data_IF_974832950491
#
_entry.id   IF_974832950491
#
_cell.length_a   1.000
_cell.length_b   1.000
_cell.length_c   1.000
_cell.angle_alpha   90.00
_cell.angle_beta   90.00
_cell.angle_gamma   90.00
#
_symmetry.space_group_name_H-M   'P 1'
#
loop_
_entity.id
_entity.type
_entity.pdbx_description
1 polymer ?
#
# COMPACT_ATOMS: atom_id res chain seq x y z
N UNK A 1 37.15 10.30 53.00
CA UNK A 1 37.53 8.63 52.33
C UNK A 1 35.95 8.71 51.48
N UNK A 2 34.74 8.73 52.19
CA UNK A 2 33.38 8.55 50.95
C UNK A 2 33.38 9.93 50.24
N UNK A 3 33.22 11.06 50.36
CA UNK A 3 32.97 12.16 49.59
C UNK A 3 33.69 11.95 48.62
N UNK A 4 35.61 11.27 48.50
CA UNK A 4 36.14 11.43 47.33
C UNK A 4 35.90 9.97 46.87
N UNK A 5 35.32 9.19 47.24
CA UNK A 5 34.84 7.83 46.31
C UNK A 5 33.41 8.69 45.97
N UNK A 6 32.19 9.10 46.23
CA UNK A 6 31.49 9.57 45.57
C UNK A 6 31.07 10.76 44.60
N UNK A 7 32.74 11.44 44.41
CA UNK A 7 33.18 12.36 43.62
C UNK A 7 33.47 11.21 42.30
N UNK A 8 34.36 10.22 42.65
CA UNK A 8 34.83 9.30 41.43
C UNK A 8 33.20 8.56 40.65
N UNK A 9 32.87 8.05 41.36
CA UNK A 9 31.71 7.25 40.89
C UNK A 9 30.52 8.00 40.22
N UNK A 10 30.61 9.54 40.73
CA UNK A 10 29.62 10.25 39.93
C UNK A 10 30.12 11.30 38.59
N UNK A 11 31.52 11.63 38.74
CA UNK A 11 32.44 11.15 37.78
C UNK A 11 32.48 10.45 36.48
N UNK A 12 32.33 9.66 36.79
CA UNK A 12 32.00 8.16 35.96
C UNK A 12 30.69 7.80 35.54
N UNK A 13 29.29 7.94 36.03
CA UNK A 13 28.36 8.15 35.33
C UNK A 13 28.09 9.22 34.69
N UNK A 14 28.68 10.10 35.07
CA UNK A 14 28.74 11.73 34.13
C UNK A 14 29.44 11.13 32.87
N UNK A 15 30.43 10.49 32.63
CA UNK A 15 31.49 9.96 31.31
C UNK A 15 30.44 8.80 30.73
N UNK A 16 29.76 8.11 30.92
CA UNK A 16 29.18 7.37 30.73
C UNK A 16 27.42 7.85 30.35
N UNK A 17 27.15 8.96 30.70
CA UNK A 17 26.26 9.88 30.01
C UNK A 17 26.54 10.14 29.04
N UNK A 18 27.79 11.18 28.84
CA UNK A 18 28.43 12.13 27.86
C UNK A 18 28.15 11.10 26.68
N UNK A 19 28.80 9.46 26.89
CA UNK A 19 28.92 8.49 25.58
C UNK A 19 27.60 8.17 25.07
N UNK A 20 25.88 8.30 25.70
CA UNK A 20 25.00 7.31 25.66
C UNK A 20 24.94 8.80 24.74
N UNK A 21 24.92 10.39 25.11
CA UNK A 21 24.53 11.40 24.20
C UNK A 21 25.14 11.58 22.81
N UNK A 22 26.24 11.10 23.00
CA UNK A 22 27.05 11.45 21.70
C UNK A 22 26.55 10.01 20.85
N UNK A 23 26.19 9.45 21.52
CA UNK A 23 26.08 8.31 20.43
C UNK A 23 24.16 8.50 19.81
N UNK A 24 23.57 8.73 21.10
CA UNK A 24 22.02 9.43 20.37
C UNK A 24 22.22 10.82 19.72
N UNK A 25 22.82 11.42 19.53
CA UNK A 25 23.41 12.57 18.56
C UNK A 25 23.81 12.01 17.26
N UNK A 26 24.39 10.95 16.69
CA UNK A 26 24.77 10.68 15.63
C UNK A 26 23.75 9.97 15.19
N UNK A 27 22.34 9.16 16.01
CA UNK A 27 21.56 8.44 15.64
C UNK A 27 20.65 9.90 15.35
N UNK A 28 20.23 10.53 15.97
CA UNK A 28 19.36 11.60 15.60
C UNK A 28 19.56 12.07 13.93
N UNK A 29 21.10 12.77 14.14
CA UNK A 29 21.84 13.08 12.68
C UNK A 29 21.28 12.53 11.36
N UNK A 30 21.36 10.85 11.64
CA UNK A 30 21.33 10.15 10.63
C UNK A 30 20.06 9.99 10.06
N UNK A 31 19.14 10.27 11.40
CA UNK A 31 17.38 9.84 11.17
C UNK A 31 16.91 11.41 10.59
N UNK A 32 17.93 12.74 10.59
CA UNK A 32 17.22 13.59 9.92
C UNK A 32 17.50 13.55 8.54
N UNK A 33 18.78 13.22 8.59
CA UNK A 33 19.50 13.00 7.08
C UNK A 33 18.36 11.87 6.19
N UNK A 34 18.08 10.68 6.93
CA UNK A 34 17.48 10.02 5.92
C UNK A 34 15.90 10.56 5.80
N UNK A 35 15.47 11.40 7.15
CA UNK A 35 13.99 12.20 6.85
C UNK A 35 14.22 12.98 5.69
N UNK A 36 15.21 13.73 5.18
CA UNK A 36 15.01 14.93 4.75
C UNK A 36 15.14 14.35 3.51
N UNK A 37 15.94 12.75 3.03
CA UNK A 37 16.51 12.55 1.69
C UNK A 37 15.27 12.18 1.07
N UNK A 38 14.29 11.33 2.38
CA UNK A 38 12.68 10.61 1.78
C UNK A 38 11.91 11.65 1.45
N UNK A 39 11.93 12.82 2.35
CA UNK A 39 10.92 14.05 2.07
C UNK A 39 11.61 14.46 0.80
N UNK A 40 12.89 14.80 0.34
CA UNK A 40 13.14 15.30 -1.25
C UNK A 40 12.98 14.64 -2.12
N UNK A 41 12.57 12.93 -1.66
CA UNK A 41 12.43 11.78 -2.81
C UNK A 41 10.96 11.92 -3.14
N UNK A 42 10.15 12.03 -2.08
CA UNK A 42 8.67 12.33 -1.88
C UNK A 42 8.10 13.68 -2.79
N UNK A 43 8.52 14.97 -2.24
CA UNK A 43 8.20 15.44 -3.29
C UNK A 43 8.63 15.60 -4.73
N UNK A 44 10.04 14.89 -5.38
CA UNK A 44 10.20 14.93 -6.58
C UNK A 44 8.85 14.35 -7.27
N UNK A 45 8.49 12.80 -6.62
CA UNK A 45 7.67 11.79 -7.26
C UNK A 45 6.50 12.35 -7.17
N UNK A 46 5.64 13.01 -5.92
CA UNK A 46 5.06 14.17 -6.45
C UNK A 46 4.64 14.62 -7.39
N UNK A 47 5.20 15.32 -7.55
CA UNK A 47 5.93 16.58 -9.26
C UNK A 47 5.85 15.51 -10.33
N UNK A 48 6.38 14.32 -10.47
CA UNK A 48 6.47 13.46 -11.29
C UNK A 48 4.94 12.99 -11.87
N UNK A 49 4.06 12.36 -10.36
CA UNK A 49 2.81 12.03 -10.74
C UNK A 49 1.89 13.40 -11.45
N UNK A 50 2.31 14.58 -11.15
CA UNK A 50 1.24 15.90 -11.50
C UNK A 50 1.61 15.48 -12.88
N UNK A 51 2.98 15.57 -13.06
CA UNK A 51 3.36 15.87 -14.98
C UNK A 51 2.61 14.63 -15.01
N UNK A 52 2.74 13.37 -15.25
CA UNK A 52 2.07 12.29 -15.41
C UNK A 52 0.49 12.53 -15.41
N UNK A 53 -0.24 12.89 -14.60
CA UNK A 53 -1.72 13.38 -14.52
C UNK A 53 -1.91 14.24 -16.28
N UNK A 54 -1.41 15.51 -16.09
CA UNK A 54 -1.35 16.69 -16.88
C UNK A 54 -1.47 15.76 -18.14
N UNK A 55 -0.42 14.66 -18.65
CA UNK A 55 -0.52 14.29 -20.21
C UNK A 55 -1.32 13.00 -20.23
N UNK A 56 -1.59 12.60 -19.18
CA UNK A 56 -3.23 11.26 -19.28
C UNK A 56 -3.96 11.97 -19.68
N UNK A 57 -4.51 12.83 -18.49
CA UNK A 57 -5.94 14.03 -19.03
C UNK A 57 -5.64 14.52 -20.96
N UNK A 58 -4.51 15.19 -21.03
CA UNK A 58 -4.28 15.89 -22.49
C UNK A 58 -4.51 14.92 -23.38
N UNK A 59 -4.15 13.52 -23.35
CA UNK A 59 -4.17 12.49 -24.38
C UNK A 59 -5.59 11.76 -23.98
N UNK A 60 -6.27 12.01 -23.41
CA UNK A 60 -7.70 11.46 -22.90
C UNK A 60 -8.46 12.59 -23.83
N UNK A 61 -8.59 13.52 -23.27
CA UNK A 61 -8.99 15.03 -24.03
C UNK A 61 -9.11 14.94 -25.66
N UNK A 62 -7.40 14.26 -26.35
CA UNK A 62 -7.79 14.05 -27.57
C UNK A 62 -8.04 12.67 -28.26
N UNK A 63 -9.15 12.39 -28.01
CA UNK A 63 -10.21 11.68 -28.11
C UNK A 63 -9.71 10.21 -28.57
N UNK A 64 -9.88 9.51 -27.60
CA UNK A 64 -9.59 8.04 -27.84
C UNK A 64 -10.66 7.34 -26.44
N UNK A 65 -11.58 6.64 -26.95
CA UNK A 65 -12.50 5.87 -26.15
C UNK A 65 -11.54 4.63 -25.82
N UNK A 66 -11.46 4.35 -24.36
CA UNK A 66 -10.57 3.98 -23.44
C UNK A 66 -12.03 2.45 -23.75
N UNK A 67 -12.20 1.74 -24.66
CA UNK A 67 -13.08 0.72 -24.75
C UNK A 67 -12.41 0.29 -26.00
N UNK A 68 -11.47 -0.47 -25.72
CA UNK A 68 -10.60 -1.72 -26.69
C UNK A 68 -9.07 -1.99 -26.57
N UNK A 69 -8.84 -2.49 -25.31
CA UNK A 69 -7.83 -3.65 -24.85
C UNK A 69 -8.05 -4.67 -24.64
N UNK A 70 -9.14 -5.78 -25.38
CA UNK A 70 -9.34 -6.78 -25.36
C UNK A 70 -8.21 -7.58 -26.45
N UNK A 71 -7.47 -8.17 -25.92
CA UNK A 71 -6.76 -9.20 -27.06
C UNK A 71 -5.39 -8.97 -27.37
N UNK A 72 -4.56 -8.50 -27.25
CA UNK A 72 -3.62 -8.69 -27.56
C UNK A 72 -1.94 -9.31 -27.02
N UNK A 73 -1.99 -10.32 -26.25
CA UNK A 73 -1.38 -11.43 -25.72
C UNK A 73 -1.63 -12.48 -25.71
N UNK A 74 -1.69 -13.09 -26.90
CA UNK A 74 -2.02 -14.71 -27.46
C UNK A 74 -1.52 -14.88 -27.88
N UNK A 75 -0.23 -15.64 -28.15
CA UNK A 75 0.77 -15.98 -29.20
C UNK A 75 1.69 -16.51 -28.21
N UNK A 76 2.15 -17.72 -27.78
CA UNK A 76 3.25 -18.60 -27.51
C UNK A 76 2.82 -20.10 -27.21
N UNK A 77 2.56 -21.09 -28.28
CA UNK A 77 2.04 -22.15 -28.27
C UNK A 77 3.01 -22.79 -27.39
N UNK A 78 2.67 -24.19 -26.80
CA UNK A 78 3.55 -25.40 -26.56
C UNK A 78 4.63 -25.35 -25.62
N UNK A 79 4.66 -26.54 -25.06
CA UNK A 79 5.08 -27.97 -24.31
C UNK A 79 4.20 -28.20 -22.93
N UNK A 80 3.81 -29.51 -23.26
CA UNK A 80 2.96 -29.82 -21.85
C UNK A 80 3.27 -31.13 -21.26
N UNK A 81 2.55 -31.22 -20.26
CA UNK A 81 2.63 -32.45 -19.67
C UNK A 81 1.40 -32.68 -17.99
N UNK A 82 1.05 -33.65 -17.90
CA UNK A 82 0.03 -33.41 -16.85
C UNK A 82 0.35 -34.47 -15.65
N UNK A 83 -0.18 -33.74 -14.54
CA UNK A 83 -0.08 -34.31 -13.04
C UNK A 83 -1.08 -34.19 -12.33
N UNK A 84 -2.40 -34.82 -12.06
CA UNK A 84 -2.54 -35.78 -11.23
C UNK A 84 -3.32 -34.87 -9.38
N UNK A 85 -4.08 -34.83 -9.52
CA UNK A 85 -4.85 -34.82 -8.25
C UNK A 85 -4.12 -34.92 -6.88
N UNK A 86 -4.59 -33.39 -6.06
CA UNK A 86 -5.30 -34.09 -4.83
C UNK A 86 -6.39 -33.12 -4.29
N UNK A 87 -7.41 -33.69 -3.73
CA UNK A 87 -8.44 -33.56 -2.68
C UNK A 87 -8.46 -32.80 -1.46
N UNK A 88 -8.89 -31.91 -1.20
CA UNK A 88 -9.10 -31.36 0.45
C UNK A 88 -8.35 -31.60 1.73
N UNK A 89 -8.94 -30.54 2.26
CA UNK A 89 -9.29 -29.75 3.52
C UNK A 89 -8.71 -29.50 4.60
N UNK A 90 -8.88 -28.95 5.50
CA UNK A 90 -9.22 -28.35 6.82
C UNK A 90 -7.83 -26.89 7.08
N UNK A 91 -8.98 -25.57 7.14
CA UNK A 91 -8.47 -24.91 8.08
C UNK A 91 -9.00 -25.61 9.72
N UNK A 92 -8.10 -25.65 10.44
CA UNK A 92 -8.43 -23.47 11.33
C UNK A 92 -7.07 -23.17 12.25
N UNK A 93 -7.44 -22.22 12.49
CA UNK A 93 -7.23 -21.29 13.39
C UNK A 93 -5.43 -20.74 13.82
N UNK A 94 -6.07 -19.06 13.83
CA UNK A 94 -5.16 -18.44 14.57
C UNK A 94 -3.52 -18.40 14.76
N UNK A 95 -3.70 -16.93 14.81
CA UNK A 95 -2.74 -15.91 15.56
C UNK A 95 -1.59 -15.18 14.77
N UNK A 96 -2.02 -14.22 13.58
CA UNK A 96 -1.57 -13.23 13.22
C UNK A 96 -1.36 -12.15 14.12
N UNK A 97 -0.46 -11.72 15.21
CA UNK A 97 -0.83 -10.36 15.74
C UNK A 97 -0.03 -9.44 15.11
N UNK A 98 -1.22 -8.17 14.65
CA UNK A 98 -0.83 -7.23 14.14
C UNK A 98 0.26 -6.25 14.12
N UNK A 99 1.78 -7.08 13.78
CA UNK A 99 2.68 -6.29 14.14
C UNK A 99 3.12 -4.73 13.67
N UNK A 100 2.27 -4.50 13.46
CA UNK A 100 1.99 -2.65 12.58
C UNK A 100 1.10 -1.88 13.59
N UNK A 101 0.38 -2.18 14.03
CA UNK A 101 -0.29 -1.56 15.02
C UNK A 101 0.02 -0.64 15.94
N UNK A 102 1.74 -0.72 16.27
CA UNK A 102 2.51 0.10 17.24
C UNK A 102 3.22 1.03 16.51
N UNK A 103 3.15 1.06 15.20
CA UNK A 103 3.91 2.43 14.18
C UNK A 103 3.06 3.96 14.26
N UNK A 104 1.44 3.68 14.86
CA UNK A 104 1.03 5.16 14.71
C UNK A 104 1.13 5.68 15.56
N UNK A 105 1.96 5.74 16.86
CA UNK A 105 2.32 6.16 17.78
C UNK A 105 3.57 7.31 17.41
N UNK A 106 4.30 7.09 16.54
CA UNK A 106 5.37 7.77 16.32
C UNK A 106 5.55 8.75 15.21
N UNK A 107 4.42 8.93 14.16
CA UNK A 107 4.18 9.92 13.39
C UNK A 107 4.18 10.90 13.70
N UNK A 108 5.11 12.23 13.79
CA UNK A 108 4.66 13.64 13.56
C UNK A 108 3.23 13.82 12.61
N UNK A 109 2.48 14.67 13.07
CA UNK A 109 1.27 15.09 12.32
C UNK A 109 2.44 15.61 10.79
N UNK A 110 1.99 14.67 10.05
CA UNK A 110 2.18 15.34 8.42
C UNK A 110 0.42 15.58 8.29
N UNK A 111 0.38 16.35 7.24
CA UNK A 111 -1.22 16.28 6.48
C UNK A 111 -1.30 15.40 6.15
N UNK A 112 -2.03 14.32 6.98
CA UNK A 112 -2.59 13.37 6.03
C UNK A 112 -3.37 13.52 4.83
N UNK A 113 -2.23 13.45 3.95
CA UNK A 113 -3.09 13.07 2.49
C UNK A 113 -4.77 12.43 2.39
N UNK A 114 -5.89 13.12 1.88
CA UNK A 114 -6.88 11.67 2.86
C UNK A 114 -7.03 11.04 1.76
N UNK A 115 -7.21 9.96 3.04
CA UNK A 115 -6.58 8.33 2.49
C UNK A 115 -8.45 8.21 1.68
N UNK A 116 -8.35 8.04 0.30
CA UNK A 116 -9.56 7.28 -0.21
C UNK A 116 -9.68 5.92 -0.41
N UNK A 117 -11.62 5.42 -0.02
CA UNK A 117 -11.38 4.35 0.35
C UNK A 117 -12.41 4.10 -0.83
N UNK A 118 -12.27 2.67 -1.86
CA UNK A 118 -12.89 2.25 -2.38
C UNK A 118 -14.50 1.82 -2.06
N UNK A 119 -15.63 1.58 -2.26
CA UNK A 119 -16.67 1.08 -1.83
C UNK A 119 -16.97 0.02 -1.85
N UNK A 120 -16.17 -0.49 -3.38
CA UNK A 120 -16.78 -1.88 -3.65
C UNK A 120 -15.36 -3.39 -2.86
N UNK A 121 -14.39 -2.79 -2.37
CA UNK A 121 -13.68 -4.21 -2.34
C UNK A 121 -13.03 -3.04 -0.83
N UNK A 122 -13.01 -2.51 -0.20
CA UNK A 122 -12.70 -1.24 1.16
C UNK A 122 -11.15 -1.39 1.28
N UNK A 123 -10.39 -1.40 -0.04
CA UNK A 123 -9.18 -1.01 0.02
C UNK A 123 -8.89 0.25 0.25
N UNK A 124 -7.76 0.92 0.78
CA UNK A 124 -7.32 2.51 1.16
C UNK A 124 -6.18 2.67 0.04
N UNK A 125 -6.28 3.88 -0.94
CA UNK A 125 -5.57 4.26 -1.53
C UNK A 125 -4.93 5.62 -1.02
N UNK A 126 -3.87 6.24 -0.75
CA UNK A 126 -3.30 7.42 -0.43
C UNK A 126 -2.68 7.81 -1.40
N UNK A 127 -2.81 9.08 -1.84
CA UNK A 127 -2.44 10.05 -2.51
C UNK A 127 -2.94 10.07 -3.64
N UNK A 128 -3.93 9.18 -4.19
CA UNK A 128 -4.95 9.33 -5.23
C UNK A 128 -5.99 10.51 -5.67
N UNK A 129 -6.52 11.23 -6.28
CA UNK A 129 -7.60 11.30 -6.69
C UNK A 129 -9.11 11.26 -6.88
N UNK A 130 -9.93 11.88 -6.46
CA UNK A 130 -11.29 11.16 -6.63
C UNK A 130 -11.50 10.27 -7.94
N UNK A 131 -11.40 11.24 -8.97
CA UNK A 131 -11.51 10.85 -10.49
C UNK A 131 -10.61 8.90 -10.66
N UNK A 132 -9.30 9.03 -9.93
CA UNK A 132 -8.60 7.72 -10.16
C UNK A 132 -8.98 6.97 -9.25
N UNK A 133 -10.05 7.15 -8.03
CA UNK A 133 -10.54 6.16 -6.86
C UNK A 133 -11.95 5.96 -7.89
N UNK A 134 -12.54 7.12 -8.71
CA UNK A 134 -14.27 6.21 -9.63
C UNK A 134 -13.74 5.82 -10.97
N UNK A 135 -12.27 5.63 -11.55
CA UNK A 135 -12.07 4.76 -12.15
C UNK A 135 -11.60 3.28 -11.79
N UNK A 136 -11.00 3.44 -10.57
CA UNK A 136 -11.02 1.79 -9.75
C UNK A 136 -12.43 1.36 -9.39
N UNK A 137 -13.12 2.15 -9.11
CA UNK A 137 -14.63 1.72 -8.57
C UNK A 137 -15.30 1.08 -9.83
N UNK A 138 -15.16 2.05 -11.10
CA UNK A 138 -15.60 1.24 -12.22
C UNK A 138 -15.51 0.37 -12.88
N UNK A 139 -14.18 -0.24 -12.73
CA UNK A 139 -13.24 -1.08 -12.82
C UNK A 139 -13.70 -2.20 -12.19
N UNK A 140 -14.71 -2.38 -11.20
CA UNK A 140 -15.51 -3.80 -10.59
C UNK A 140 -16.68 -3.86 -11.65
N UNK A 141 -16.58 -5.27 -11.69
CA UNK A 141 -17.49 -5.61 -12.23
C UNK A 141 -18.60 -6.17 -11.09
N UNK A 142 -19.45 -5.45 -10.40
CA UNK A 142 -20.36 -5.54 -9.46
C UNK A 142 -21.95 -6.50 -9.69
N UNK A 143 -22.01 -7.57 -9.34
CA UNK A 143 -23.49 -7.93 -9.22
C UNK A 143 -24.39 -6.90 -8.58
N UNK A 144 -25.48 -6.56 -9.12
CA UNK A 144 -26.66 -5.40 -9.14
C UNK A 144 -27.46 -5.60 -8.04
N UNK A 145 -27.69 -7.42 -7.80
CA UNK A 145 -28.27 -7.76 -6.54
C UNK A 145 -27.95 -8.18 -5.50
N UNK A 146 -26.75 -8.71 -5.96
CA UNK A 146 -26.26 -9.14 -3.92
C UNK A 146 -24.35 -8.17 -3.64
N UNK A 147 -24.61 -7.44 -4.84
CA UNK A 147 -22.98 -6.50 -4.58
C UNK A 147 -21.85 -7.00 -4.81
N UNK A 148 -21.99 -8.34 -4.58
CA UNK A 148 -20.42 -9.17 -5.21
C UNK A 148 -20.02 -8.88 -5.87
N UNK A 149 -18.32 -8.30 -5.87
CA UNK A 149 -17.20 -8.02 -6.98
C UNK A 149 -16.96 -9.31 -7.33
N UNK A 150 -16.95 -9.29 -9.29
CA UNK A 150 -16.97 -10.38 -10.20
C UNK A 150 -16.04 -10.05 -10.89
N UNK A 151 -15.53 -9.49 -10.48
CA UNK A 151 -13.89 -9.26 -11.71
C UNK A 151 -13.33 -10.52 -12.03
N UNK A 152 -13.11 -11.75 -11.05
CA UNK A 152 -11.79 -13.01 -11.44
C UNK A 152 -13.02 -13.71 -12.08
N UNK A 153 -14.39 -13.55 -12.16
CA UNK A 153 -15.78 -14.95 -12.96
C UNK A 153 -15.27 -14.41 -14.68
N UNK A 154 -14.96 -15.46 -14.96
CA UNK A 154 -15.38 -15.44 -16.38
C UNK A 154 -16.88 -15.18 -17.17
N UNK A 155 -17.34 -14.33 -18.17
CA UNK A 155 -18.40 -13.85 -19.01
C UNK A 155 -19.44 -14.44 -18.81
N UNK A 156 -19.04 -15.92 -18.49
CA UNK A 156 -20.25 -16.57 -19.03
C UNK A 156 -20.91 -17.00 -17.06
N UNK A 157 -19.63 -17.11 -16.59
CA UNK A 157 -20.24 -17.47 -15.33
C UNK A 157 -20.94 -16.42 -14.56
N UNK A 158 -19.94 -15.15 -15.15
CA UNK A 158 -21.05 -14.00 -14.48
C UNK A 158 -22.29 -13.71 -14.93
N UNK A 159 -22.44 -13.93 -16.12
CA UNK A 159 -24.20 -13.78 -16.42
C UNK A 159 -24.88 -14.83 -15.96
N UNK A 160 -24.60 -16.13 -15.37
CA UNK A 160 -24.90 -17.36 -15.28
C UNK A 160 -25.05 -16.89 -13.24
N UNK A 161 -24.39 -16.61 -12.59
CA UNK A 161 -24.60 -15.74 -11.40
C UNK A 161 -25.82 -14.48 -11.41
N UNK A 162 -25.74 -13.56 -12.12
CA UNK A 162 -26.29 -12.36 -12.27
C UNK A 162 -28.04 -13.10 -12.37
N UNK A 163 -28.36 -13.83 -14.19
CA UNK A 163 -29.09 -14.43 -13.83
C UNK A 163 -30.15 -15.62 -12.72
N UNK A 164 -29.29 -16.06 -12.15
CA UNK A 164 -29.68 -16.84 -10.72
C UNK A 164 -30.12 -15.99 -10.11
N UNK A 165 -30.34 -14.77 -9.85
CA UNK A 165 -30.64 -13.93 -9.00
C UNK A 165 -32.28 -14.21 -9.46
N UNK A 166 -32.53 -14.31 -10.42
CA UNK A 166 -34.09 -14.44 -11.00
C UNK A 166 -35.01 -15.67 -10.87
N UNK A 167 -34.54 -15.83 -9.80
CA UNK A 167 -35.19 -17.37 -9.54
C UNK A 167 -35.98 -17.27 -7.74
#
# INVERSE_FOLDING_TARGET
>A
RRVKMQVKEMSGLMADKDILIEDNEKRVMLWTLEKNELVRENEKLKGEIEKLRVVYTSLSDLGTPAAASESMYLQSDDIGAPVRETSANQNPQRHQENIYETLDSIRPPQEEEPVLVCRHCQESFPGITENELEQHEQSHRVCPFCTMICDHMEQSVFEDHVYGHEL
#
